data_IF_664060847146
#
_entry.id   IF_664060847146
#
_cell.length_a   1.000
_cell.length_b   1.000
_cell.length_c   1.000
_cell.angle_alpha   90.00
_cell.angle_beta   90.00
_cell.angle_gamma   90.00
#
_symmetry.space_group_name_H-M   'P 1'
#
loop_
_entity.id
_entity.type
_entity.pdbx_description
1 polymer ?
#
# COMPACT_ATOMS: atom_id res chain seq x y z
N UNK A 1 2.38 23.79 -17.67
CA UNK A 1 0.78 24.07 -17.67
C UNK A 1 0.10 22.83 -17.23
N UNK A 2 -0.15 21.91 -17.94
CA UNK A 2 -0.98 20.36 -17.74
C UNK A 2 -0.34 19.62 -16.61
N UNK A 3 0.60 19.90 -15.87
CA UNK A 3 0.95 18.80 -15.13
C UNK A 3 0.49 19.44 -13.32
N UNK A 4 0.15 20.43 -13.86
CA UNK A 4 -0.17 21.32 -12.00
C UNK A 4 -1.50 21.55 -12.06
N UNK A 5 -2.24 21.20 -13.37
CA UNK A 5 -4.28 21.00 -13.18
C UNK A 5 -4.27 20.12 -12.37
N UNK A 6 -5.72 20.12 -11.74
CA UNK A 6 -5.98 19.01 -10.68
C UNK A 6 -6.43 17.49 -11.56
N UNK A 7 -6.10 15.83 -11.33
CA UNK A 7 -6.04 15.28 -11.67
C UNK A 7 -7.40 15.18 -12.58
N UNK A 8 -8.19 15.64 -11.12
CA UNK A 8 -10.32 15.70 -11.74
C UNK A 8 -10.59 16.96 -11.37
N UNK A 9 -11.53 17.64 -12.03
CA UNK A 9 -12.26 18.26 -11.73
C UNK A 9 -13.57 18.53 -10.89
N UNK A 10 -13.27 19.62 -9.72
CA UNK A 10 -13.70 19.26 -7.77
C UNK A 10 -15.58 19.06 -8.42
N UNK A 11 -16.41 18.58 -7.63
CA UNK A 11 -17.91 19.02 -7.41
C UNK A 11 -17.76 20.11 -7.26
N UNK A 12 -19.25 20.69 -7.91
CA UNK A 12 -19.97 22.05 -7.55
C UNK A 12 -19.85 22.44 -5.96
N UNK A 13 -19.20 23.69 -5.68
CA UNK A 13 -19.16 24.03 -4.40
C UNK A 13 -17.89 23.79 -3.81
N UNK A 14 -16.72 22.74 -3.87
CA UNK A 14 -15.75 22.62 -3.46
C UNK A 14 -14.17 23.11 -4.74
N UNK A 15 -13.48 23.67 -3.75
CA UNK A 15 -11.77 24.04 -4.64
C UNK A 15 -11.08 23.15 -4.03
N UNK A 16 -10.41 22.38 -5.44
CA UNK A 16 -9.07 21.89 -5.05
C UNK A 16 -8.01 22.29 -4.47
N UNK A 17 -7.55 21.46 -3.05
CA UNK A 17 -6.32 22.18 -2.24
C UNK A 17 -5.45 21.13 -2.83
N UNK A 18 -4.66 21.85 -3.94
CA UNK A 18 -3.20 21.01 -4.32
C UNK A 18 -2.01 21.63 -3.50
N UNK A 19 -2.07 21.98 -2.66
CA UNK A 19 -1.06 22.38 -2.10
C UNK A 19 -0.82 21.59 -0.44
N UNK A 20 -1.92 21.48 0.21
CA UNK A 20 -2.01 20.90 1.37
C UNK A 20 -2.94 19.89 1.40
N UNK A 21 -3.28 18.68 0.49
CA UNK A 21 -4.54 17.84 0.49
C UNK A 21 -4.21 17.05 2.06
N UNK A 22 -5.94 17.49 2.42
CA UNK A 22 -5.73 16.54 3.70
C UNK A 22 -5.47 14.59 3.30
N UNK A 23 -4.00 14.46 3.98
CA UNK A 23 -3.92 12.94 4.40
C UNK A 23 -4.05 12.25 4.96
N UNK A 24 -4.37 11.06 5.39
CA UNK A 24 -4.57 10.10 6.26
C UNK A 24 -3.36 9.09 6.45
N UNK A 25 -2.09 9.74 6.44
CA UNK A 25 -1.29 9.04 6.28
C UNK A 25 -0.91 8.19 7.21
N UNK A 26 -0.60 8.79 8.66
CA UNK A 26 -0.68 8.03 9.63
C UNK A 26 -1.21 7.44 9.78
N UNK A 27 -2.96 6.93 9.34
CA UNK A 27 -3.12 5.86 10.26
C UNK A 27 -3.11 4.38 8.90
N UNK A 28 -2.54 5.21 7.38
CA UNK A 28 -2.13 3.63 6.62
C UNK A 28 -1.16 3.47 7.66
N UNK A 29 -0.21 4.04 7.91
CA UNK A 29 0.86 3.11 8.57
C UNK A 29 0.49 2.23 9.95
N UNK A 30 -0.30 3.02 10.95
CA UNK A 30 -0.97 2.03 11.71
C UNK A 30 -1.51 0.78 11.21
N UNK A 31 -2.13 0.94 10.22
CA UNK A 31 -3.14 -0.10 10.07
C UNK A 31 -2.04 -1.74 8.89
N UNK A 32 -1.13 -0.93 8.28
CA UNK A 32 -0.75 -1.77 7.55
C UNK A 32 0.85 -2.32 8.28
N UNK A 33 0.79 -1.45 10.01
CA UNK A 33 2.06 -2.12 10.72
C UNK A 33 1.48 -3.10 11.61
N UNK A 34 -0.02 -2.96 12.04
CA UNK A 34 -0.94 -4.30 12.86
C UNK A 34 -0.94 -5.25 11.94
N UNK A 35 -1.27 -5.02 10.54
CA UNK A 35 -1.61 -5.66 9.95
C UNK A 35 -0.44 -6.56 9.28
N UNK A 36 0.44 -6.11 8.97
CA UNK A 36 1.93 -7.04 9.02
C UNK A 36 2.15 -7.72 10.41
N UNK A 37 2.40 -7.09 11.31
CA UNK A 37 2.72 -7.70 12.67
C UNK A 37 1.94 -9.23 13.12
N UNK A 38 0.29 -8.99 12.57
CA UNK A 38 -0.92 -10.20 13.41
C UNK A 38 -0.34 -11.39 12.05
N UNK A 39 0.04 -11.27 10.69
CA UNK A 39 0.11 -11.65 9.77
C UNK A 39 1.76 -12.50 9.69
N UNK A 40 2.51 -11.96 10.01
CA UNK A 40 3.72 -12.55 10.31
C UNK A 40 3.86 -13.12 11.88
N UNK A 41 3.16 -12.99 12.45
CA UNK A 41 3.15 -13.84 13.78
C UNK A 41 2.40 -15.31 13.30
N UNK A 42 0.99 -15.32 12.29
CA UNK A 42 0.26 -16.15 11.83
C UNK A 42 0.98 -17.29 11.06
N UNK A 43 1.86 -16.61 9.93
CA UNK A 43 3.00 -17.18 9.24
C UNK A 43 3.97 -18.06 10.46
N UNK A 44 4.58 -17.30 11.13
CA UNK A 44 5.63 -18.16 11.59
C UNK A 44 5.23 -19.07 12.63
N UNK A 45 3.99 -19.09 13.36
CA UNK A 45 3.19 -20.00 13.89
C UNK A 45 2.81 -21.26 13.12
N UNK A 46 2.38 -21.09 11.63
CA UNK A 46 1.88 -22.42 10.78
C UNK A 46 3.57 -23.10 10.68
N UNK A 47 4.25 -22.30 9.84
CA UNK A 47 5.95 -22.74 10.12
C UNK A 47 6.19 -23.67 10.58
N UNK A 48 6.47 -23.11 12.10
CA UNK A 48 6.93 -23.96 13.44
C UNK A 48 5.87 -25.08 13.76
N UNK A 49 4.72 -24.78 13.20
CA UNK A 49 3.62 -26.36 13.79
C UNK A 49 3.66 -27.28 12.23
N UNK A 50 3.94 -26.55 11.61
CA UNK A 50 3.92 -27.78 10.67
C UNK A 50 5.29 -28.54 10.05
N UNK A 51 6.55 -27.22 9.96
CA UNK A 51 7.87 -28.32 9.82
C UNK A 51 8.17 -28.79 10.95
N UNK A 52 8.33 -27.87 12.32
CA UNK A 52 8.91 -28.57 13.28
C UNK A 52 8.14 -29.63 14.02
N UNK A 53 6.40 -29.11 14.51
CA UNK A 53 6.25 -30.05 15.17
C UNK A 53 5.57 -31.27 14.63
N UNK A 54 4.44 -31.23 13.67
CA UNK A 54 4.07 -32.12 12.75
C UNK A 54 4.80 -33.28 11.62
N UNK A 55 5.53 -32.19 11.04
CA UNK A 55 7.08 -32.62 10.28
C UNK A 55 6.30 -33.35 9.13
N UNK A 56 4.48 -32.42 8.92
CA UNK A 56 4.00 -32.80 7.66
C UNK A 56 3.52 -31.79 6.80
N UNK A 57 4.67 -31.81 5.70
CA UNK A 57 4.69 -30.47 5.05
C UNK A 57 3.54 -30.94 3.37
N UNK A 58 2.44 -30.32 3.46
CA UNK A 58 1.78 -30.28 2.20
C UNK A 58 2.24 -29.41 1.57
N UNK A 59 1.79 -29.80 -0.14
CA UNK A 59 2.16 -28.66 -1.41
C UNK A 59 1.40 -27.46 -0.56
N UNK A 60 0.81 -27.08 -0.51
CA UNK A 60 -0.03 -25.71 -0.02
C UNK A 60 1.21 -24.75 0.60
N UNK A 61 1.65 -25.58 1.76
CA UNK A 61 2.65 -24.65 2.47
C UNK A 61 3.43 -24.46 2.02
N UNK A 62 4.19 -24.82 0.82
CA UNK A 62 5.03 -24.63 0.43
C UNK A 62 4.82 -23.16 -0.69
N UNK A 63 3.32 -22.94 -0.60
CA UNK A 63 2.67 -21.64 -1.44
C UNK A 63 2.63 -20.59 -0.41
N UNK A 64 2.70 -20.71 1.01
CA UNK A 64 2.68 -19.83 1.89
C UNK A 64 3.85 -19.00 1.96
N UNK A 65 4.75 -19.43 1.70
CA UNK A 65 6.44 -18.88 1.19
C UNK A 65 6.10 -17.45 0.45
N UNK A 66 5.61 -18.15 -0.70
CA UNK A 66 5.84 -16.81 -1.77
C UNK A 66 4.91 -16.15 -2.06
N UNK A 67 3.52 -16.43 -1.36
CA UNK A 67 2.05 -15.58 -0.74
C UNK A 67 3.04 -14.58 0.21
N UNK A 68 3.53 -14.77 1.16
CA UNK A 68 3.71 -14.11 2.37
C UNK A 68 4.73 -12.80 1.89
N UNK A 69 5.76 -13.13 0.82
CA UNK A 69 6.54 -12.74 0.02
C UNK A 69 6.14 -11.27 -0.46
N UNK A 70 4.85 -11.72 -1.28
CA UNK A 70 3.70 -10.74 -2.13
C UNK A 70 3.13 -9.67 -1.26
N UNK A 71 2.60 -10.44 -0.46
CA UNK A 71 2.23 -9.37 1.03
C UNK A 71 2.89 -8.27 1.47
N UNK A 72 3.84 -8.95 1.77
CA UNK A 72 4.61 -8.06 2.62
C UNK A 72 5.34 -6.66 1.08
N UNK A 73 5.67 -7.78 -0.18
CA UNK A 73 6.10 -6.38 -1.37
C UNK A 73 5.16 -5.45 -1.43
N UNK A 74 3.88 -6.05 -1.58
CA UNK A 74 2.36 -5.08 -1.60
C UNK A 74 2.50 -3.84 -0.64
N UNK A 75 2.62 -3.92 0.53
CA UNK A 75 2.59 -3.54 2.02
C UNK A 75 3.51 -2.22 1.53
N UNK A 76 4.73 -2.85 1.38
CA UNK A 76 5.92 -1.68 1.23
C UNK A 76 5.64 -0.79 -0.16
N UNK A 77 5.23 -1.17 -0.83
CA UNK A 77 4.79 -0.84 -2.48
C UNK A 77 3.88 0.44 -1.47
N UNK A 78 2.83 0.15 -0.77
CA UNK A 78 1.44 1.01 -0.24
C UNK A 78 2.80 1.98 0.41
N UNK A 79 3.46 1.90 1.64
CA UNK A 79 4.16 2.49 2.42
C UNK A 79 4.89 3.62 1.64
N UNK A 80 5.56 3.23 0.61
CA UNK A 80 6.08 3.75 -0.37
C UNK A 80 5.46 5.25 -1.04
N UNK A 81 4.19 4.82 -0.99
CA UNK A 81 3.28 5.51 -1.94
C UNK A 81 2.57 6.57 -0.67
N UNK A 82 2.63 6.48 0.11
CA UNK A 82 2.44 7.54 1.37
C UNK A 82 3.55 8.91 1.21
N UNK A 83 4.63 8.76 1.09
CA UNK A 83 5.90 9.51 0.58
C UNK A 83 5.66 9.81 -0.64
N UNK A 84 4.75 10.32 -1.42
CA UNK A 84 4.52 10.73 -2.71
C UNK A 84 3.55 11.66 -3.01
N UNK A 85 2.06 10.61 -2.55
CA UNK A 85 0.70 10.76 -3.26
C UNK A 85 0.14 10.81 -1.95
N UNK A 86 -0.36 11.54 -1.57
CA UNK A 86 -1.07 11.18 0.28
C UNK A 86 -2.23 10.67 0.04
N UNK A 87 -2.15 9.35 0.97
CA UNK A 87 -3.17 8.64 1.17
C UNK A 87 -4.67 8.91 1.64
N UNK A 88 -5.40 8.66 0.66
CA UNK A 88 -7.02 9.28 1.36
C UNK A 88 -7.44 10.35 0.27
N UNK A 89 -6.55 11.04 -0.33
CA UNK A 89 -6.73 12.46 -0.57
C UNK A 89 -7.56 12.24 -1.64
N UNK A 90 -8.59 13.08 -2.41
CA UNK A 90 -9.67 12.87 -3.38
C UNK A 90 -8.51 13.17 -4.67
N UNK A 91 -9.28 12.60 -5.92
CA UNK A 91 -8.57 12.77 -7.22
C UNK A 91 -8.76 14.44 -7.66
N UNK A 92 -9.35 15.07 -6.84
CA UNK A 92 -9.72 16.25 -7.71
C UNK A 92 -8.30 17.46 -6.50
N UNK A 93 -8.15 16.83 -5.61
CA UNK A 93 -6.94 17.61 -4.80
C UNK A 93 -5.50 16.87 -4.92
N UNK A 94 -5.58 16.33 -6.06
CA UNK A 94 -4.44 15.52 -6.85
C UNK A 94 -4.04 16.59 -7.73
N UNK A 95 -2.53 16.83 -8.19
CA UNK A 95 -1.89 17.28 -9.20
C UNK A 95 -1.46 16.35 -10.01
N UNK A 96 -2.00 16.41 -11.75
CA UNK A 96 -1.68 15.11 -12.49
C UNK A 96 -0.25 15.12 -12.58
N UNK A 97 0.91 15.78 -12.27
CA UNK A 97 2.54 16.04 -12.04
C UNK A 97 2.60 14.72 -11.08
N UNK A 98 2.16 14.84 -9.94
CA UNK A 98 2.00 14.01 -8.60
C UNK A 98 2.43 12.13 -9.38
N UNK A 99 0.90 12.00 -10.09
CA UNK A 99 0.74 10.69 -10.67
C UNK A 99 1.82 10.01 -11.45
N UNK A 100 2.57 11.13 -12.52
CA UNK A 100 3.53 10.87 -13.08
C UNK A 100 4.81 9.56 -12.52
N UNK A 101 5.21 9.71 -11.63
CA UNK A 101 6.17 8.58 -10.90
C UNK A 101 5.33 7.29 -10.41
N UNK A 102 4.15 7.07 -10.53
CA UNK A 102 3.54 5.80 -10.78
C UNK A 102 3.22 4.93 -11.84
N UNK A 103 3.27 5.42 -13.10
CA UNK A 103 2.69 5.49 -14.49
C UNK A 103 4.24 5.11 -15.04
N UNK A 104 5.28 5.89 -14.65
CA UNK A 104 6.40 5.62 -15.41
C UNK A 104 6.79 4.20 -14.79
N UNK A 105 6.62 3.29 -15.31
CA UNK A 105 7.03 1.92 -15.90
C UNK A 105 8.84 1.87 -15.82
N UNK A 106 9.55 1.86 -15.09
CA UNK A 106 11.13 1.69 -14.74
C UNK A 106 11.42 0.77 -15.92
N UNK A 107 11.58 0.82 -17.27
CA UNK A 107 12.09 0.31 -18.04
C UNK A 107 13.98 -0.13 -17.77
#
# INVERSE_FOLDING_TARGET
DFLDMPAMAPPAGQTANLENPPNHNGAVVAVYTVCITIVTIFVALRVYAKFIFLRNSRIVDYLLVPTFGIFIAHCVFWLKMNSTTGQFVHMWNFRVGGLAPFYRVSN
#
